data_IF_190457203885
#
_entry.id   IF_190457203885
#
_cell.length_a   1.000
_cell.length_b   1.000
_cell.length_c   1.000
_cell.angle_alpha   90.00
_cell.angle_beta   90.00
_cell.angle_gamma   90.00
#
_symmetry.space_group_name_H-M   'P 1'
#
loop_
_entity.id
_entity.type
_entity.pdbx_description
1 polymer ?
#
# COMPACT_ATOMS: atom_id res chain seq x y z
N UNK A 1 -3.22 15.17 -20.65
CA UNK A 1 -2.81 13.80 -21.04
C UNK A 1 -1.66 13.03 -20.14
N UNK A 2 -0.70 13.62 -20.20
CA UNK A 2 0.68 13.02 -19.09
C UNK A 2 -0.17 12.23 -18.02
N UNK A 3 -0.93 12.66 -16.54
CA UNK A 3 -1.59 12.27 -15.87
C UNK A 3 -2.50 11.16 -15.59
N UNK A 4 -3.29 11.05 -16.80
CA UNK A 4 -3.94 10.17 -17.38
C UNK A 4 -3.46 8.99 -18.45
N UNK A 5 -2.46 9.03 -18.55
CA UNK A 5 -1.58 7.85 -19.00
C UNK A 5 -1.11 7.59 -18.02
N UNK A 6 -0.44 8.02 -16.75
CA UNK A 6 0.19 7.61 -15.15
C UNK A 6 -1.30 6.73 -15.02
N UNK A 7 -2.06 7.08 -14.44
CA UNK A 7 -3.39 6.82 -14.17
C UNK A 7 -3.57 5.23 -14.59
N UNK A 8 -3.57 5.47 -15.77
CA UNK A 8 -3.74 4.16 -16.52
C UNK A 8 -2.94 3.04 -16.38
N UNK A 9 -1.71 3.43 -16.52
CA UNK A 9 -1.05 2.98 -16.22
C UNK A 9 -0.45 2.58 -15.00
N UNK A 10 -0.64 3.20 -13.98
CA UNK A 10 -0.64 2.58 -12.47
C UNK A 10 -1.76 1.57 -11.89
N UNK A 11 -2.82 1.91 -12.19
CA UNK A 11 -4.12 0.71 -12.40
C UNK A 11 -3.64 -0.13 -12.73
N UNK A 12 -3.20 -0.53 -13.93
CA UNK A 12 -3.23 -2.00 -14.90
C UNK A 12 -1.85 -2.66 -14.25
N UNK A 13 -0.72 -1.71 -13.85
CA UNK A 13 0.69 -2.02 -13.83
C UNK A 13 0.38 -2.32 -11.95
N UNK A 14 -0.31 -1.63 -11.14
CA UNK A 14 -0.61 -2.42 -9.89
C UNK A 14 -1.13 -3.60 -9.88
N UNK A 15 -2.11 -3.78 -10.57
CA UNK A 15 -3.38 -5.11 -10.89
C UNK A 15 -2.40 -6.10 -11.19
N UNK A 16 -1.17 -6.17 -12.05
CA UNK A 16 -0.47 -6.99 -12.54
C UNK A 16 0.54 -7.35 -11.66
N UNK A 17 1.36 -6.38 -10.66
CA UNK A 17 1.82 -6.56 -9.86
C UNK A 17 1.75 -7.45 -8.19
N UNK A 18 0.16 -7.29 -7.97
CA UNK A 18 -0.64 -7.31 -7.22
C UNK A 18 -1.39 -9.10 -7.71
N UNK A 19 -1.62 -9.36 -8.80
CA UNK A 19 -1.74 -10.79 -9.16
C UNK A 19 -0.66 -11.69 -9.35
N UNK A 20 0.77 -11.00 -9.67
CA UNK A 20 1.64 -12.11 -10.05
C UNK A 20 1.99 -12.66 -8.76
N UNK A 21 2.86 -11.58 -8.04
CA UNK A 21 3.75 -11.61 -6.58
C UNK A 21 2.82 -10.70 -5.52
N UNK A 22 1.69 -10.08 -5.51
CA UNK A 22 1.07 -10.22 -4.11
C UNK A 22 -0.05 -10.20 -3.70
N UNK A 23 -1.13 -9.76 -3.00
CA UNK A 23 -2.19 -10.95 -2.38
C UNK A 23 -3.01 -11.55 -3.14
N UNK A 24 -3.46 -11.03 -4.35
CA UNK A 24 -4.53 -11.02 -5.12
C UNK A 24 -4.13 -12.63 -5.96
N UNK A 25 -2.67 -13.09 -5.86
CA UNK A 25 -2.33 -14.31 -6.68
C UNK A 25 -3.39 -15.45 -5.36
N UNK A 26 -3.09 -15.03 -4.59
CA UNK A 26 -4.30 -16.29 -4.09
C UNK A 26 -5.95 -16.55 -4.40
N UNK A 27 -6.28 -15.61 -5.09
CA UNK A 27 -7.64 -15.74 -5.25
C UNK A 27 -7.35 -16.34 -6.81
N UNK A 28 -9.02 -16.92 -6.99
CA UNK A 28 -9.01 -18.02 -8.04
C UNK A 28 -9.45 -17.02 -9.64
N UNK A 29 -9.52 -17.63 -10.46
CA UNK A 29 -9.44 -16.54 -11.88
C UNK A 29 -10.52 -15.81 -12.37
N UNK A 30 -11.68 -16.64 -12.06
CA UNK A 30 -12.75 -15.63 -12.19
C UNK A 30 -13.29 -14.27 -10.92
N UNK A 31 -12.59 -14.24 -9.44
CA UNK A 31 -12.69 -13.17 -8.80
C UNK A 31 -11.31 -12.21 -9.67
N UNK A 32 -10.49 -12.75 -10.07
CA UNK A 32 -9.47 -11.47 -10.74
C UNK A 32 -10.36 -11.07 -11.88
N UNK A 33 -10.74 -11.82 -12.97
CA UNK A 33 -10.85 -10.87 -13.90
C UNK A 33 -12.42 -9.76 -13.46
N UNK A 34 -13.08 -10.72 -12.35
CA UNK A 34 -14.35 -9.66 -11.74
C UNK A 34 -13.49 -8.21 -11.58
N UNK A 35 -12.61 -8.13 -10.80
CA UNK A 35 -11.66 -7.16 -10.43
C UNK A 35 -10.70 -6.21 -11.17
N UNK A 36 -10.35 -7.21 -12.30
CA UNK A 36 -10.10 -6.25 -13.22
C UNK A 36 -10.73 -5.49 -13.97
N UNK A 37 -12.26 -6.27 -14.03
CA UNK A 37 -13.35 -5.10 -15.26
C UNK A 37 -13.83 -3.99 -14.73
N UNK A 38 -13.83 -4.38 -13.16
CA UNK A 38 -13.98 -3.40 -12.29
C UNK A 38 -13.31 -2.82 -12.54
N UNK A 39 -11.58 -2.49 -12.26
CA UNK A 39 -10.57 -1.48 -12.05
C UNK A 39 -10.68 -1.03 -13.69
N UNK A 40 -11.02 -1.76 -14.66
CA UNK A 40 -10.92 -0.70 -16.27
C UNK A 40 -12.13 0.01 -15.78
N UNK A 41 -13.50 -0.11 -15.14
CA UNK A 41 -14.17 0.72 -15.01
C UNK A 41 -14.01 2.00 -14.51
N UNK A 42 -13.25 1.59 -13.24
CA UNK A 42 -12.59 2.90 -12.41
C UNK A 42 -11.96 3.57 -12.91
N UNK A 43 -10.76 3.43 -14.27
CA UNK A 43 -10.26 4.01 -14.91
C UNK A 43 -10.76 5.06 -15.79
N UNK A 44 -12.20 4.34 -16.94
CA UNK A 44 -12.28 4.55 -17.58
C UNK A 44 -13.97 5.67 -16.78
N UNK A 45 -13.97 5.51 -15.95
CA UNK A 45 -14.67 6.57 -15.02
C UNK A 45 -14.14 7.79 -14.56
N UNK A 46 -12.93 7.79 -13.86
CA UNK A 46 -11.48 8.14 -13.38
C UNK A 46 -11.24 9.59 -14.27
N UNK A 47 -11.01 8.79 -15.85
CA UNK A 47 -10.26 10.27 -16.94
C UNK A 47 -11.74 10.65 -17.25
N UNK A 48 -12.72 10.29 -17.24
CA UNK A 48 -14.48 10.50 -18.47
C UNK A 48 -14.28 11.86 -18.38
N UNK A 49 -14.50 12.63 -17.32
CA UNK A 49 -14.29 14.24 -16.91
C UNK A 49 -13.28 14.75 -17.48
N UNK A 50 -12.08 14.58 -17.21
CA UNK A 50 -10.92 15.19 -17.76
C UNK A 50 -10.60 14.33 -19.18
N UNK A 51 -11.22 13.93 -19.94
CA UNK A 51 -10.92 14.04 -21.44
C UNK A 51 -12.11 14.95 -22.00
N UNK A 52 -13.10 15.11 -20.96
CA UNK A 52 -14.57 16.14 -21.82
C UNK A 52 -13.93 17.15 -21.52
N UNK A 53 -13.34 17.57 -20.12
CA UNK A 53 -13.52 19.02 -20.20
C UNK A 53 -11.99 19.55 -20.39
N UNK A 54 -10.94 18.80 -20.43
CA UNK A 54 -9.44 19.03 -20.09
C UNK A 54 -9.09 19.40 -18.93
N UNK A 55 -9.71 19.40 -17.79
CA UNK A 55 -9.42 19.49 -15.96
C UNK A 55 -9.21 18.30 -15.44
N UNK A 56 -8.14 18.66 -14.72
CA UNK A 56 -8.01 17.41 -13.92
C UNK A 56 -8.49 17.63 -12.58
N UNK A 57 -9.58 16.59 -11.72
CA UNK A 57 -9.86 16.61 -10.65
C UNK A 57 -9.27 17.21 -9.65
N UNK A 58 -9.01 17.82 -8.55
CA UNK A 58 -8.48 18.19 -7.40
C UNK A 58 -9.38 17.71 -6.06
N UNK A 59 -8.33 17.01 -5.46
CA UNK A 59 -8.97 17.05 -4.05
C UNK A 59 -7.96 17.50 -3.01
N UNK A 60 -8.62 18.15 -2.23
CA UNK A 60 -7.88 18.60 -1.30
C UNK A 60 -7.94 17.69 0.41
N UNK A 61 -6.73 18.13 0.57
CA UNK A 61 -5.70 18.83 0.47
C UNK A 61 -4.50 18.28 -0.34
N UNK A 62 -3.98 19.50 -0.84
CA UNK A 62 -2.53 19.11 -1.67
C UNK A 62 -1.45 19.14 -0.85
N UNK A 63 -0.96 18.09 -0.81
CA UNK A 63 0.35 17.54 0.04
C UNK A 63 1.73 18.04 -0.68
N UNK A 64 2.54 18.38 0.57
CA UNK A 64 3.89 18.85 -0.26
C UNK A 64 4.90 17.71 -0.25
N UNK A 65 5.59 17.85 -1.42
CA UNK A 65 6.63 17.19 -1.39
C UNK A 65 7.60 17.11 -0.02
N UNK A 66 7.49 17.71 0.48
CA UNK A 66 8.45 18.31 1.64
C UNK A 66 8.10 17.14 3.15
N UNK A 67 6.51 16.55 2.80
CA UNK A 67 6.51 15.59 3.99
C UNK A 67 6.87 14.06 3.88
N UNK A 68 7.99 13.73 2.53
CA UNK A 68 7.92 13.16 2.09
C UNK A 68 9.44 12.73 2.76
N UNK A 69 9.62 11.38 3.58
CA UNK A 69 10.75 10.78 3.68
C UNK A 69 11.93 10.74 2.86
N UNK A 70 13.28 11.49 2.60
CA UNK A 70 13.91 11.11 1.92
C UNK A 70 15.30 10.13 2.59
N UNK A 71 15.02 10.25 3.77
CA UNK A 71 16.13 9.47 4.11
C UNK A 71 16.24 7.87 4.26
N UNK A 72 16.33 7.25 3.45
CA UNK A 72 16.53 5.34 3.30
C UNK A 72 16.81 4.84 4.83
N UNK A 73 16.24 3.38 4.68
CA UNK A 73 16.23 2.56 5.93
C UNK A 73 18.09 2.41 5.49
N UNK A 74 18.44 2.39 6.97
CA UNK A 74 19.62 2.10 6.98
C UNK A 74 19.90 0.79 7.13
N UNK A 75 21.23 0.14 6.73
CA UNK A 75 21.57 -1.29 6.51
C UNK A 75 21.66 -2.29 7.69
N UNK A 76 20.81 -3.49 7.52
CA UNK A 76 21.28 -3.92 8.98
C UNK A 76 22.38 -3.90 9.56
N UNK A 77 23.40 -4.04 9.26
CA UNK A 77 24.68 -3.99 9.76
C UNK A 77 25.16 -3.01 10.53
N UNK A 78 24.81 -1.80 10.01
CA UNK A 78 24.61 -0.18 10.84
C UNK A 78 23.69 -0.10 11.98
N UNK A 79 22.62 -1.48 12.08
CA UNK A 79 21.84 -0.90 12.98
C UNK A 79 21.96 -0.98 14.20
N UNK A 80 21.45 -0.41 15.52
CA UNK A 80 21.82 -0.61 16.98
C UNK A 80 21.24 -2.13 17.26
N UNK A 81 21.61 -2.92 18.16
CA UNK A 81 21.38 -4.06 18.97
C UNK A 81 22.00 -4.06 20.04
N UNK A 82 21.21 -2.68 21.09
CA UNK A 82 21.75 -2.88 22.83
C UNK A 82 20.24 -3.93 23.51
N UNK A 83 19.24 -3.31 22.47
CA UNK A 83 17.85 -3.71 23.53
C UNK A 83 17.21 -4.87 22.38
N UNK A 84 16.32 -5.73 23.10
CA UNK A 84 15.50 -6.33 22.44
C UNK A 84 14.70 -6.15 21.32
N UNK A 85 14.04 -4.90 21.02
CA UNK A 85 13.80 -4.22 19.88
C UNK A 85 14.95 -3.86 18.65
N UNK A 86 15.68 -3.52 19.52
CA UNK A 86 17.02 -2.72 18.27
C UNK A 86 17.56 -3.96 17.79
N UNK A 87 18.00 -5.15 18.34
CA UNK A 87 18.01 -6.14 17.42
C UNK A 87 16.55 -7.22 16.75
N UNK A 88 15.82 -7.13 17.02
CA UNK A 88 14.59 -7.32 16.24
C UNK A 88 14.57 -7.02 15.16
N UNK A 89 14.64 -5.38 15.09
CA UNK A 89 14.18 -4.50 13.94
C UNK A 89 15.75 -4.85 13.05
N UNK A 90 17.08 -5.00 13.64
CA UNK A 90 18.06 -5.25 12.74
C UNK A 90 17.98 -6.69 11.98
N UNK A 91 17.23 -7.60 12.84
CA UNK A 91 17.09 -8.67 12.60
C UNK A 91 16.25 -9.08 11.18
N UNK A 92 15.15 -8.45 11.50
CA UNK A 92 13.98 -8.02 10.30
C UNK A 92 14.42 -7.19 9.05
N UNK A 93 15.45 -6.47 9.16
CA UNK A 93 15.93 -5.31 7.92
C UNK A 93 16.64 -6.43 7.13
N UNK A 94 17.59 -7.24 7.96
CA UNK A 94 18.68 -8.28 7.27
C UNK A 94 17.58 -9.07 6.64
N UNK A 95 16.45 -9.86 7.33
CA UNK A 95 15.78 -10.75 6.18
C UNK A 95 15.27 -10.10 5.13
N UNK A 96 14.87 -8.82 5.07
CA UNK A 96 14.37 -7.83 3.80
C UNK A 96 15.62 -7.90 2.95
N UNK A 97 16.77 -7.33 3.38
CA UNK A 97 17.82 -7.48 2.58
C UNK A 97 17.95 -9.08 1.81
N UNK A 98 18.08 -10.21 2.76
CA UNK A 98 18.74 -11.12 2.12
C UNK A 98 17.15 -11.53 1.41
N UNK A 99 16.47 -11.65 1.35
CA UNK A 99 14.86 -11.59 0.20
C UNK A 99 15.31 -10.73 -1.21
N UNK A 100 15.52 -9.34 -0.54
CA UNK A 100 15.99 -8.38 -1.92
C UNK A 100 16.57 -9.29 -2.74
N UNK A 101 17.73 -9.84 -2.19
CA UNK A 101 19.20 -9.75 -2.58
C UNK A 101 19.03 -11.90 -3.23
N UNK A 102 17.93 -12.26 -2.38
CA UNK A 102 17.98 -14.07 -2.62
C UNK A 102 16.75 -14.64 -3.02
N UNK A 103 15.75 -13.88 -3.14
CA UNK A 103 14.26 -14.00 -3.19
C UNK A 103 13.82 -14.54 -1.81
N UNK A 104 12.76 -14.92 -2.05
CA UNK A 104 11.55 -15.31 -0.52
C UNK A 104 11.56 -16.76 -0.28
N UNK A 105 11.65 -17.49 -1.32
CA UNK A 105 11.85 -19.05 -1.04
C UNK A 105 13.64 -19.55 -0.39
N UNK A 106 14.48 -18.41 -0.14
CA UNK A 106 15.65 -18.43 0.14
C UNK A 106 15.55 -17.39 1.97
N UNK A 107 14.17 -17.24 2.28
CA UNK A 107 14.08 -16.39 3.72
C UNK A 107 14.56 -17.36 4.63
N UNK A 108 15.38 -17.37 5.38
CA UNK A 108 16.12 -18.41 6.52
C UNK A 108 16.52 -17.64 7.67
N UNK A 109 15.80 -18.25 8.58
CA UNK A 109 16.56 -17.02 10.06
C UNK A 109 18.10 -16.82 9.65
N UNK A 110 18.60 -18.52 9.91
CA UNK A 110 20.12 -18.50 10.05
C UNK A 110 20.97 -17.46 9.24
N UNK A 111 20.20 -17.15 8.02
CA UNK A 111 21.09 -16.33 6.91
C UNK A 111 20.80 -14.35 7.47
N UNK A 112 19.48 -14.39 8.06
CA UNK A 112 18.97 -13.04 8.40
C UNK A 112 20.14 -12.46 9.69
N UNK A 113 20.03 -13.87 10.67
CA UNK A 113 21.21 -13.77 11.73
C UNK A 113 22.66 -13.42 11.31
N UNK A 114 22.98 -13.94 10.16
CA UNK A 114 24.33 -13.60 9.78
C UNK A 114 24.35 -12.59 9.20
N UNK A 115 23.33 -11.84 8.50
CA UNK A 115 23.80 -10.39 7.67
C UNK A 115 23.46 -9.52 9.05
N UNK A 116 22.24 -9.76 10.00
CA UNK A 116 22.44 -9.05 11.37
C UNK A 116 23.68 -8.76 12.02
N UNK A 117 24.61 -9.42 11.89
CA UNK A 117 25.27 -10.26 12.87
C UNK A 117 25.10 -10.13 14.45
N UNK A 118 23.78 -11.12 14.40
CA UNK A 118 23.63 -12.11 15.95
C UNK A 118 23.82 -13.16 15.51
N UNK A 119 23.99 -14.01 16.75
CA UNK A 119 24.25 -15.24 17.15
C UNK A 119 22.51 -15.54 17.38
N UNK A 120 22.78 -16.87 16.50
CA UNK A 120 21.43 -17.54 16.67
C UNK A 120 20.12 -17.43 17.64
N UNK A 121 20.82 -18.14 18.87
CA UNK A 121 20.64 -17.81 20.18
C UNK A 121 19.97 -16.43 20.51
N UNK A 122 20.25 -15.08 19.94
CA UNK A 122 19.86 -13.94 20.39
C UNK A 122 18.64 -13.69 19.36
N UNK A 123 19.15 -14.41 17.88
CA UNK A 123 17.86 -13.78 16.87
C UNK A 123 16.46 -14.68 17.67
N UNK A 124 16.44 -16.10 18.15
CA UNK A 124 15.38 -17.19 18.61
C UNK A 124 15.07 -16.36 19.75
N UNK A 125 15.53 -15.60 20.69
CA UNK A 125 14.61 -14.77 21.54
C UNK A 125 14.29 -13.29 20.90
N UNK A 126 14.71 -12.97 20.11
CA UNK A 126 13.56 -11.96 19.87
C UNK A 126 12.57 -12.46 18.91
N UNK A 127 12.44 -13.69 18.15
CA UNK A 127 10.95 -14.07 17.25
C UNK A 127 10.51 -14.88 18.28
N UNK A 128 9.05 -14.95 17.60
CA UNK A 128 8.29 -15.97 17.97
C UNK A 128 8.79 -17.20 17.17
N UNK A 129 8.74 -18.01 18.95
CA UNK A 129 9.16 -19.88 17.94
C UNK A 129 8.02 -20.42 17.40
N UNK A 130 6.53 -20.24 17.87
CA UNK A 130 5.15 -20.65 17.31
C UNK A 130 4.63 -20.31 16.28
N UNK A 131 5.24 -19.36 15.55
CA UNK A 131 5.00 -18.45 14.24
C UNK A 131 6.35 -18.70 13.17
N UNK A 132 5.76 -19.03 12.00
CA UNK A 132 6.59 -19.21 11.05
C UNK A 132 7.42 -17.60 10.83
N UNK A 133 9.02 -17.29 10.61
CA UNK A 133 9.86 -16.59 9.86
C UNK A 133 9.32 -15.50 9.27
N UNK A 134 8.85 -16.20 8.19
CA UNK A 134 8.45 -15.05 7.12
C UNK A 134 6.76 -14.63 7.68
N UNK A 135 5.85 -15.34 7.89
CA UNK A 135 4.62 -14.23 8.60
C UNK A 135 5.11 -13.84 9.87
N UNK A 136 6.28 -13.67 10.72
CA UNK A 136 6.48 -12.51 11.43
C UNK A 136 7.17 -11.63 10.54
N UNK A 137 7.48 -11.88 9.44
CA UNK A 137 8.55 -10.98 8.59
C UNK A 137 7.49 -9.95 7.65
N UNK A 138 6.50 -10.34 7.43
CA UNK A 138 5.15 -9.87 6.77
C UNK A 138 4.16 -9.21 7.69
N UNK A 139 4.04 -9.75 9.11
CA UNK A 139 3.70 -8.87 10.40
C UNK A 139 4.26 -8.18 10.23
N UNK A 140 5.50 -7.75 10.86
CA UNK A 140 6.39 -6.61 11.21
C UNK A 140 6.72 -5.50 9.44
N UNK A 141 6.71 -6.29 8.36
CA UNK A 141 6.50 -5.21 7.51
C UNK A 141 4.92 -4.27 6.81
N UNK A 142 4.21 -4.65 7.45
CA UNK A 142 2.34 -4.41 7.46
C UNK A 142 2.68 -3.35 8.77
N UNK A 143 3.33 -4.02 9.70
CA UNK A 143 3.19 -2.87 10.99
C UNK A 143 3.60 -1.83 10.81
N UNK A 144 5.58 -1.73 9.51
CA UNK A 144 5.82 -0.36 9.70
C UNK A 144 5.15 0.22 8.48
N UNK A 145 4.71 -0.32 7.57
CA UNK A 145 3.84 -0.11 6.71
C UNK A 145 2.86 1.10 7.28
N UNK A 146 1.56 0.72 8.42
CA UNK A 146 1.00 0.92 8.75
C UNK A 146 0.81 2.29 9.75
N UNK A 147 2.43 2.17 10.39
CA UNK A 147 2.72 3.40 11.06
C UNK A 147 3.15 4.36 10.27
N UNK A 148 4.02 4.37 9.22
CA UNK A 148 4.12 5.07 8.21
C UNK A 148 2.62 6.03 7.48
N UNK A 149 1.53 5.14 7.62
CA UNK A 149 0.05 5.81 6.50
C UNK A 149 0.25 6.82 8.26
N UNK A 150 -0.12 6.02 8.93
CA UNK A 150 -0.79 6.86 10.13
C UNK A 150 -0.07 8.06 10.79
N UNK A 151 1.21 8.46 10.39
CA UNK A 151 1.93 9.73 10.39
C UNK A 151 1.61 10.48 9.58
N UNK A 152 1.80 10.11 8.26
CA UNK A 152 1.08 10.58 7.81
C UNK A 152 -0.15 11.92 7.49
N UNK A 153 -1.20 11.11 8.17
CA UNK A 153 -2.83 11.31 8.31
C UNK A 153 -2.85 12.16 9.31
N UNK A 154 -2.03 11.97 10.18
CA UNK A 154 -1.58 13.06 12.00
C UNK A 154 -0.80 14.49 11.40
N UNK A 155 -0.78 14.50 10.06
CA UNK A 155 -0.50 15.85 9.75
C UNK A 155 -1.56 16.66 8.82
N UNK A 156 -2.51 16.13 8.75
CA UNK A 156 -3.68 16.49 8.11
C UNK A 156 -5.14 17.09 9.37
N UNK A 157 -5.60 18.21 8.96
CA UNK A 157 -6.19 18.69 9.81
C UNK A 157 -7.68 18.12 10.55
N UNK A 158 -7.86 18.01 12.12
CA UNK A 158 -8.49 17.41 13.11
C UNK A 158 -9.92 16.63 12.13
N UNK A 159 -10.20 17.85 10.95
CA UNK A 159 -11.87 17.88 11.01
C UNK A 159 -12.02 17.30 9.39
N UNK A 160 -10.34 16.81 8.99
CA UNK A 160 -10.54 16.49 7.35
C UNK A 160 -11.26 15.51 7.22
N UNK A 161 -12.15 15.16 5.57
CA UNK A 161 -13.08 14.62 5.09
C UNK A 161 -12.76 13.28 5.17
N UNK A 162 -13.42 12.16 5.22
CA UNK A 162 -12.76 10.70 4.39
C UNK A 162 -12.29 10.38 3.38
N UNK A 163 -12.42 11.42 2.62
CA UNK A 163 -11.82 11.51 0.78
C UNK A 163 -10.44 11.72 1.20
N UNK A 164 -10.55 13.07 1.87
CA UNK A 164 -8.77 13.53 1.79
C UNK A 164 -8.23 12.69 3.05
N UNK A 165 -8.36 11.86 3.68
CA UNK A 165 -8.07 10.93 4.79
C UNK A 165 -7.45 9.84 3.68
N UNK A 166 -8.85 9.68 2.65
CA UNK A 166 -8.02 8.08 2.13
C UNK A 166 -6.83 8.96 1.27
N UNK A 167 -7.28 10.31 0.08
CA UNK A 167 -5.68 10.38 -0.53
C UNK A 167 -4.25 10.50 0.04
N UNK A 168 -4.83 11.01 1.36
CA UNK A 168 -3.39 11.02 2.30
C UNK A 168 -3.06 9.62 2.54
N UNK A 169 -3.75 8.41 2.52
CA UNK A 169 -3.68 6.82 2.71
C UNK A 169 -2.65 6.43 1.25
N UNK A 170 -3.01 6.83 0.90
CA UNK A 170 -2.40 7.10 -1.13
C UNK A 170 -1.34 7.29 -0.96
N UNK A 171 -1.07 8.11 -1.01
CA UNK A 171 -0.02 9.66 -0.93
C UNK A 171 1.28 8.77 0.06
N UNK A 172 0.99 8.63 1.34
CA UNK A 172 1.51 7.83 2.42
C UNK A 172 2.49 6.67 1.83
N UNK A 173 1.50 5.67 1.71
CA UNK A 173 1.41 3.97 1.16
C UNK A 173 2.77 4.39 -0.22
N UNK A 174 2.80 5.26 -0.99
CA UNK A 174 3.67 5.57 -2.08
C UNK A 174 4.99 6.19 -1.49
N UNK A 175 5.14 7.01 -0.78
CA UNK A 175 5.80 7.74 0.16
C UNK A 175 7.31 6.73 0.89
N UNK A 176 6.11 5.76 2.11
CA UNK A 176 6.66 4.08 2.30
C UNK A 176 7.58 4.08 1.05
N UNK A 177 7.33 3.33 0.00
CA UNK A 177 7.70 2.65 -1.11
C UNK A 177 9.16 3.19 -1.36
N UNK A 178 8.61 4.65 -1.52
CA UNK A 178 9.91 5.89 -2.01
C UNK A 178 11.43 5.69 -0.90
N UNK A 179 10.94 5.36 0.14
CA UNK A 179 11.49 5.49 1.51
C UNK A 179 12.45 4.02 1.80
N UNK A 180 11.34 3.05 1.51
CA UNK A 180 12.30 1.46 1.31
C UNK A 180 11.93 0.92 0.55
N UNK A 181 12.63 0.78 -0.71
CA UNK A 181 12.08 0.33 -1.78
C UNK A 181 12.31 -1.04 -1.81
N UNK A 182 13.25 -1.49 -0.81
CA UNK A 182 13.20 -3.26 -0.46
C UNK A 182 12.66 -3.78 0.26
N UNK A 183 12.15 -3.22 1.72
CA UNK A 183 10.94 -3.44 2.26
C UNK A 183 9.43 -3.75 1.52
N UNK A 184 9.19 -2.53 0.89
CA UNK A 184 8.13 -2.45 0.00
C UNK A 184 7.82 -4.13 -0.97
N UNK A 185 9.30 -3.99 -1.52
CA UNK A 185 9.02 -5.31 -2.80
C UNK A 185 8.80 -6.36 -1.94
N UNK A 186 9.57 -6.68 -0.57
CA UNK A 186 9.36 -8.17 0.10
C UNK A 186 7.97 -7.88 0.84
N UNK A 187 7.58 -6.82 1.29
CA UNK A 187 5.97 -6.82 1.98
C UNK A 187 4.97 -7.17 0.61
N UNK A 188 5.27 -6.87 -0.75
CA UNK A 188 4.29 -7.60 -1.72
C UNK A 188 4.70 -8.78 -1.99
N UNK A 189 5.63 -9.65 -2.15
CA UNK A 189 6.20 -10.83 -2.75
C UNK A 189 5.71 -11.90 -1.21
N UNK A 190 5.96 -11.50 0.12
CA UNK A 190 5.92 -12.50 0.96
C UNK A 190 4.58 -12.48 1.56
N UNK A 191 3.29 -12.01 0.84
CA UNK A 191 1.93 -11.96 1.66
C UNK A 191 1.58 -13.26 1.04
N UNK A 192 0.73 -13.38 2.51
CA UNK A 192 0.76 -15.28 2.51
C UNK A 192 -0.57 -15.50 2.66
N UNK A 193 -1.47 -15.26 2.25
CA UNK A 193 -3.31 -14.82 1.74
C UNK A 193 -3.80 -14.21 1.02
N UNK A 194 -5.17 -14.55 0.80
CA UNK A 194 -6.29 -13.55 0.48
C UNK A 194 -7.12 -13.18 1.30
N UNK A 195 -6.78 -11.33 0.74
CA UNK A 195 -7.92 -10.92 2.22
C UNK A 195 -9.31 -10.04 1.26
N UNK A 196 -9.94 -10.87 1.46
CA UNK A 196 -11.60 -10.72 0.79
C UNK A 196 -12.50 -10.08 2.39
N UNK A 197 -12.68 -8.90 2.71
CA UNK A 197 -13.77 -8.76 3.44
C UNK A 197 -14.92 -9.46 3.47
N UNK A 198 -15.62 -10.17 4.63
CA UNK A 198 -16.63 -10.80 4.66
C UNK A 198 -17.76 -10.22 4.24
N UNK A 199 -17.84 -9.03 5.61
CA UNK A 199 -19.12 -8.48 5.17
C UNK A 199 -18.82 -6.71 5.18
N UNK A 200 -19.48 -5.75 5.05
CA UNK A 200 -19.12 -4.48 5.19
C UNK A 200 -19.02 -3.88 6.24
N UNK A 201 -19.73 -4.42 7.47
CA UNK A 201 -19.30 -4.14 8.77
C UNK A 201 -17.84 -4.59 9.04
N UNK A 202 -16.72 -3.90 10.37
CA UNK A 202 -16.05 -4.10 11.02
C UNK A 202 -16.48 -5.46 11.47
N UNK A 203 -15.52 -6.69 11.04
CA UNK A 203 -15.89 -7.66 11.74
C UNK A 203 -14.71 -8.23 12.64
N UNK A 204 -15.12 -9.46 13.65
CA UNK A 204 -13.55 -9.60 14.44
C UNK A 204 -13.21 -10.73 13.86
N UNK A 205 -14.35 -11.34 12.71
CA UNK A 205 -13.96 -12.55 12.42
C UNK A 205 -12.64 -12.55 10.92
N UNK A 206 -12.59 -11.22 10.84
CA UNK A 206 -11.30 -10.66 9.61
C UNK A 206 -10.37 -10.78 10.06
N UNK A 207 -9.92 -12.16 10.77
CA UNK A 207 -8.81 -12.05 11.17
C UNK A 207 -7.25 -12.74 10.79
N UNK A 208 -7.67 -12.64 8.99
CA UNK A 208 -6.36 -12.70 8.28
C UNK A 208 -5.93 -11.28 7.94
N UNK A 209 -6.70 -10.42 8.23
CA UNK A 209 -6.72 -8.70 7.77
C UNK A 209 -5.62 -7.57 8.09
N UNK A 210 -4.33 -8.16 7.41
CA UNK A 210 -3.40 -7.18 8.04
C UNK A 210 -3.44 -5.42 8.46
N UNK A 211 -2.91 -4.75 9.25
CA UNK A 211 -3.79 -3.66 10.01
C UNK A 211 -3.43 -2.60 8.84
N UNK A 212 -2.38 -2.71 7.86
CA UNK A 212 -2.69 -1.73 6.63
C UNK A 212 -3.65 -1.77 5.80
N UNK A 213 -3.74 -2.90 5.51
CA UNK A 213 -5.19 -3.21 3.91
C UNK A 213 -6.68 -2.82 5.19
N UNK A 214 -7.13 -3.43 6.49
CA UNK A 214 -7.88 -2.84 7.37
C UNK A 214 -8.32 -1.33 7.18
N UNK A 215 -7.11 -0.33 7.62
CA UNK A 215 -7.00 0.79 7.55
C UNK A 215 -7.56 1.54 5.97
N UNK A 216 -7.12 0.76 5.53
CA UNK A 216 -7.87 1.05 3.88
C UNK A 216 -9.11 0.42 3.54
N UNK A 217 -9.73 -0.48 4.21
CA UNK A 217 -10.90 -0.71 4.14
C UNK A 217 -12.19 0.32 4.99
N UNK A 218 -11.60 0.58 6.44
CA UNK A 218 -12.47 1.55 6.80
C UNK A 218 -12.27 3.47 6.30
N UNK A 219 -11.43 3.35 5.34
CA UNK A 219 -11.11 4.69 4.95
C UNK A 219 -12.24 4.67 3.48
N UNK A 220 -12.20 3.50 2.87
CA UNK A 220 -13.35 3.19 1.85
C UNK A 220 -14.93 3.05 2.08
N UNK A 221 -14.81 2.16 3.23
CA UNK A 221 -15.79 2.27 4.18
C UNK A 221 -16.54 3.78 4.67
N UNK A 222 -15.88 4.21 5.19
CA UNK A 222 -16.05 5.95 5.77
C UNK A 222 -16.86 6.55 4.68
N UNK A 223 -16.23 6.85 3.41
CA UNK A 223 -16.81 7.42 2.45
C UNK A 223 -17.74 7.19 1.28
N UNK A 224 -17.87 5.27 1.33
CA UNK A 224 -18.91 5.15 1.12
C UNK A 224 -20.32 4.93 1.91
N UNK A 225 -20.30 4.42 3.20
CA UNK A 225 -21.52 5.31 4.18
C UNK A 225 -22.06 6.69 4.71
N UNK A 226 -20.40 7.98 4.92
CA UNK A 226 -21.27 8.74 4.77
C UNK A 226 -21.17 9.82 3.32
N UNK A 227 -21.19 9.05 2.03
CA UNK A 227 -21.62 9.36 0.76
C UNK A 227 -22.84 8.98 0.51
N UNK A 228 -23.61 7.94 0.92
CA UNK A 228 -25.19 7.20 0.92
C UNK A 228 -24.76 6.46 -0.27
N UNK A 229 -23.50 5.65 -0.34
CA UNK A 229 -23.41 4.34 -1.46
C UNK A 229 -23.64 3.10 -0.73
N UNK A 230 -24.03 2.03 -1.80
CA UNK A 230 -24.34 0.21 -1.19
C UNK A 230 -23.20 0.10 -0.34
N UNK A 231 -24.11 -0.67 0.56
CA UNK A 231 -23.35 -1.12 1.61
C UNK A 231 -22.98 -2.56 1.54
N UNK A 232 -22.14 -3.25 0.46
CA UNK A 232 -21.78 -4.64 0.35
C UNK A 232 -20.40 -4.69 0.65
N UNK A 233 -20.23 -5.74 0.43
CA UNK A 233 -18.75 -6.26 0.85
C UNK A 233 -17.75 -6.31 -0.11
N UNK A 234 -18.71 -7.01 -1.37
CA UNK A 234 -18.08 -6.98 -2.54
C UNK A 234 -17.91 -5.59 -3.06
N UNK A 235 -18.65 -4.09 -2.91
CA UNK A 235 -18.67 -2.76 -2.97
C UNK A 235 -17.35 -2.41 -2.38
N UNK A 236 -17.38 -2.38 -1.30
CA UNK A 236 -16.30 -2.41 -0.29
C UNK A 236 -14.78 -2.68 -0.94
N UNK A 237 -14.56 -4.17 -1.07
CA UNK A 237 -13.59 -4.96 -1.61
C UNK A 237 -13.06 -4.48 -3.06
N UNK A 238 -13.85 -4.32 -4.13
CA UNK A 238 -13.63 -3.76 -5.20
C UNK A 238 -13.01 -2.38 -5.53
N UNK A 239 -13.62 -1.77 -4.69
CA UNK A 239 -13.33 0.32 -4.83
C UNK A 239 -11.79 0.19 -3.47
N UNK A 240 -12.24 -0.62 -2.96
CA UNK A 240 -10.70 -0.70 -1.85
C UNK A 240 -9.58 -1.37 -2.53
N UNK A 241 -9.50 -2.45 -3.47
CA UNK A 241 -8.80 -2.85 -4.41
C UNK A 241 -8.40 -1.55 -5.21
N UNK A 242 -9.47 -1.14 -6.22
CA UNK A 242 -8.80 -0.19 -6.95
C UNK A 242 -7.72 0.38 -6.34
N UNK A 243 -8.32 1.17 -5.88
CA UNK A 243 -7.55 2.40 -4.52
C UNK A 243 -6.22 1.81 -4.73
N UNK A 244 -6.04 0.46 -4.19
CA UNK A 244 -4.88 0.06 -3.59
C UNK A 244 -4.24 -0.51 -4.69
N UNK A 245 -4.41 -0.70 -6.09
CA UNK A 245 -3.82 -1.40 -7.37
C UNK A 245 -3.28 0.01 -7.90
N UNK A 246 -3.73 1.23 -7.59
CA UNK A 246 -3.85 2.66 -8.21
C UNK A 246 -2.50 3.09 -7.21
N UNK A 247 -2.79 2.99 -6.13
CA UNK A 247 -1.33 3.51 -5.50
C UNK A 247 0.20 2.58 -4.89
N UNK A 248 -0.14 1.50 -5.41
CA UNK A 248 0.38 -0.12 -5.45
C UNK A 248 1.33 0.59 -6.88
N UNK A 249 0.71 0.65 -8.24
CA UNK A 249 1.35 0.67 -9.40
C UNK A 249 2.15 1.91 -9.75
N UNK A 250 1.58 3.16 -8.74
CA UNK A 250 2.81 4.56 -8.58
C UNK A 250 3.82 4.19 -7.75
N UNK A 251 3.78 3.66 -6.08
CA UNK A 251 4.55 2.87 -5.37
C UNK A 251 5.83 1.86 -6.22
N UNK A 252 5.16 1.31 -6.80
CA UNK A 252 6.42 0.15 -7.22
C UNK A 252 7.18 0.73 -9.01
N UNK A 253 6.56 1.83 -9.37
CA UNK A 253 6.68 2.53 -10.84
C UNK A 253 8.20 3.29 -9.92
N UNK A 254 7.45 3.81 -9.02
CA UNK A 254 8.62 5.46 -8.88
C UNK A 254 9.67 4.72 -7.78
N UNK A 255 9.95 3.51 -6.93
CA UNK A 255 10.63 3.11 -6.10
C UNK A 255 11.90 1.92 -6.81
N UNK A 256 10.82 1.19 -7.53
CA UNK A 256 12.14 0.48 -8.11
C UNK A 256 11.83 0.13 -9.50
N UNK A 257 10.69 0.65 -10.40
CA UNK A 257 10.22 0.05 -12.00
C UNK A 257 10.53 1.34 -12.46
N UNK A 258 9.76 1.38 -13.86
CA UNK A 258 10.39 1.65 -15.16
C UNK A 258 10.41 3.69 -14.82
N UNK A 259 9.97 4.38 -14.03
CA UNK A 259 9.60 5.79 -13.56
C UNK A 259 10.70 6.15 -12.51
N UNK A 260 11.63 5.03 -11.81
CA UNK A 260 12.40 5.07 -10.95
C UNK A 260 13.35 6.26 -10.91
N UNK A 261 14.04 7.03 -12.38
CA UNK A 261 14.53 7.76 -12.81
C UNK A 261 13.82 9.09 -12.67
N UNK A 262 12.52 9.60 -12.51
CA UNK A 262 11.97 10.89 -12.38
C UNK A 262 12.56 11.37 -11.64
N UNK A 263 12.07 12.97 -11.57
CA UNK A 263 12.72 13.54 -11.09
C UNK A 263 11.45 13.58 -9.49
N UNK A 264 12.20 13.89 -8.14
CA UNK A 264 11.56 13.79 -7.17
C UNK A 264 10.30 14.63 -6.97
N UNK A 265 10.44 15.79 -7.39
CA UNK A 265 9.68 16.93 -7.15
C UNK A 265 8.29 16.15 -8.23
N UNK A 266 8.50 15.58 -9.68
CA UNK A 266 7.93 15.28 -10.45
C UNK A 266 7.07 14.17 -10.27
N UNK A 267 7.40 13.29 -9.50
CA UNK A 267 6.85 12.13 -8.89
C UNK A 267 5.70 12.78 -7.98
N UNK A 268 5.97 13.49 -7.06
CA UNK A 268 4.99 14.05 -6.43
C UNK A 268 3.97 14.97 -6.94
N UNK A 269 4.32 15.65 -8.24
CA UNK A 269 3.09 16.26 -9.14
C UNK A 269 2.29 15.11 -9.17
N UNK A 270 2.67 14.21 -10.14
CA UNK A 270 1.79 12.79 -10.46
C UNK A 270 1.30 12.22 -8.69
N UNK A 271 1.65 12.03 -7.90
CA UNK A 271 1.21 11.79 -6.63
C UNK A 271 0.56 12.15 -6.30
N UNK A 272 -0.29 13.73 -6.24
CA UNK A 272 -0.87 14.48 -5.69
C UNK A 272 -2.05 14.23 -6.96
N UNK A 273 -1.94 13.88 -8.56
CA UNK A 273 -3.02 14.09 -9.38
C UNK A 273 -3.80 12.81 -9.74
N UNK A 274 -2.66 11.74 -9.58
CA UNK A 274 -3.46 10.58 -9.87
C UNK A 274 -4.63 10.01 -8.82
N UNK A 275 -4.00 10.05 -7.90
CA UNK A 275 -4.86 9.38 -6.67
C UNK A 275 -6.33 10.64 -6.71
N UNK A 276 -6.40 11.60 -6.98
CA UNK A 276 -7.30 12.58 -7.18
C UNK A 276 -8.35 11.99 -8.74
N UNK A 277 -7.82 11.57 -9.39
CA UNK A 277 -8.83 10.70 -10.54
C UNK A 277 -9.19 9.10 -10.02
N UNK A 278 -8.60 8.37 -9.20
CA UNK A 278 -8.48 7.42 -8.93
C UNK A 278 -10.10 7.32 -7.53
N UNK A 279 -10.18 8.43 -6.68
CA UNK A 279 -10.90 8.98 -5.74
C UNK A 279 -12.14 9.49 -6.38
N UNK A 280 -12.02 10.05 -7.52
CA UNK A 280 -13.27 10.90 -8.20
C UNK A 280 -14.00 9.28 -9.25
N UNK A 281 -13.12 8.33 -9.24
CA UNK A 281 -13.59 7.46 -10.06
C UNK A 281 -15.02 6.42 -9.04
N UNK A 282 -14.11 6.46 -8.12
CA UNK A 282 -15.33 5.98 -6.83
C UNK A 282 -16.57 6.66 -7.01
N UNK A 283 -16.58 8.17 -6.35
CA UNK A 283 -17.67 8.97 -5.53
C UNK A 283 -18.22 8.71 -7.23
N UNK A 284 -17.98 8.88 -8.10
CA UNK A 284 -19.26 8.90 -9.28
C UNK A 284 -19.58 7.26 -9.94
N UNK A 285 -18.78 6.16 -9.61
CA UNK A 285 -19.25 5.01 -9.65
C UNK A 285 -20.26 4.74 -8.72
N UNK A 286 -20.18 5.13 -7.50
CA UNK A 286 -21.00 4.94 -6.59
C UNK A 286 -22.01 5.60 -6.52
N UNK A 287 -21.97 7.05 -7.43
CA UNK A 287 -22.90 8.37 -6.93
C UNK A 287 -22.87 8.50 -5.28
N UNK A 288 -21.84 8.56 -4.98
CA UNK A 288 -21.72 9.34 -3.95
C UNK A 288 -21.43 10.69 -3.32
N UNK A 289 -22.63 11.35 -2.52
CA UNK A 289 -22.37 12.46 -1.86
C UNK A 289 -20.97 13.56 -1.69
N UNK A 290 -20.08 14.26 -2.02
CA UNK A 290 -19.36 14.47 -1.09
C UNK A 290 -19.44 14.96 0.55
N UNK A 291 -18.71 14.79 1.09
CA UNK A 291 -18.53 15.44 2.66
C UNK A 291 -17.97 17.09 2.07
N UNK A 292 -18.96 17.79 2.78
CA UNK A 292 -18.50 19.19 2.64
C UNK A 292 -17.20 19.76 3.26
#
# INVERSE_FOLDING_TARGET
>A
MRTRAIFIFAAIHGFGCLTSQGVLRFLNHTAQEQLLFGLIEHVMVGIGDSLRTNITPTILPTLSSAASPTAGIPRASTMPRETPEQMRRALFRAAIEDVADRGVEQLQLESATRRAGLSLELARSVVARSVPFERQLESYLDKEMHVSVASFQALLPEHSSSISMGKATGVAFVCTALNDPAGFNVLTTIASGSIVPRTFEKSSEDFDIGPSFDFLLERVRAAIEKGGGPRTSWTLYENSLHLWCVAHGLAHAFSSGPLRKLDHDYKFVLLEQVPDMSITSLIRRLNLTPEA
#
